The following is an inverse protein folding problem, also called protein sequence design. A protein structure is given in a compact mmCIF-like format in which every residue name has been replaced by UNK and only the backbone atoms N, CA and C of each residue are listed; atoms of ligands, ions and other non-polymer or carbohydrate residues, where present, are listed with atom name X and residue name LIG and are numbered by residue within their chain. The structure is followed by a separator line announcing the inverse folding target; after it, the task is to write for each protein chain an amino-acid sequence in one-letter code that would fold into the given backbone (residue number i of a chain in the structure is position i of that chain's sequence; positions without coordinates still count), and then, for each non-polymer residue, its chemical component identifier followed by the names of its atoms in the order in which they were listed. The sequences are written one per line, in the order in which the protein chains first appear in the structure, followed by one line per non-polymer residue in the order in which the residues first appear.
data_IF_647761580169
#
_entry.id   IF_647761580169
#
_cell.length_a   1.000
_cell.length_b   1.000
_cell.length_c   1.000
_cell.angle_alpha   90.00
_cell.angle_beta   90.00
_cell.angle_gamma   90.00
#
_symmetry.space_group_name_H-M   'P 1'
#
loop_
_entity.id
_entity.type
_entity.pdbx_description
1 polymer ?
#
# COMPACT_ATOMS: atom_id res chain seq x y z
N UNK A 1 -6.37 -22.53 -15.26
CA UNK A 1 -5.01 -21.99 -15.67
C UNK A 1 -4.73 -21.56 -14.01
N UNK A 2 -3.45 -22.67 -13.84
CA UNK A 2 -2.97 -22.17 -12.49
C UNK A 2 -3.11 -20.71 -11.81
N UNK A 3 -3.39 -20.74 -11.22
CA UNK A 3 -3.29 -19.56 -9.99
C UNK A 3 -2.29 -19.63 -9.37
N UNK A 4 -1.37 -18.86 -10.07
CA UNK A 4 -0.02 -18.76 -8.79
C UNK A 4 -0.27 -18.21 -7.79
N UNK A 5 -0.68 -18.74 -6.75
CA UNK A 5 -0.90 -18.04 -5.13
C UNK A 5 0.93 -17.17 -4.98
N UNK A 6 0.57 -16.14 -5.02
CA UNK A 6 2.11 -15.59 -4.25
C UNK A 6 2.32 -15.48 -2.82
N UNK A 7 3.15 -16.24 -2.73
CA UNK A 7 3.69 -16.66 -1.11
C UNK A 7 4.06 -15.31 -0.68
N UNK A 8 3.78 -13.87 -1.69
CA UNK A 8 4.90 -12.76 -0.70
C UNK A 8 3.69 -12.12 0.60
N UNK A 9 3.06 -12.10 0.45
CA UNK A 9 2.03 -10.91 1.29
C UNK A 9 2.07 -11.75 2.48
N UNK A 10 2.38 -12.91 3.10
CA UNK A 10 2.82 -13.30 4.35
C UNK A 10 3.51 -12.91 5.57
N UNK A 11 4.25 -11.97 4.61
CA UNK A 11 5.44 -11.62 5.39
C UNK A 11 5.22 -9.89 5.20
N UNK A 12 4.28 -8.99 5.53
CA UNK A 12 4.05 -7.69 5.14
C UNK A 12 4.20 -7.26 6.86
N UNK A 13 4.92 -6.56 6.78
CA UNK A 13 5.07 -6.41 8.72
C UNK A 13 5.53 -4.65 8.56
N UNK A 14 4.43 -3.72 9.30
CA UNK A 14 4.84 -2.60 9.74
C UNK A 14 4.78 -2.34 10.86
N UNK A 15 6.01 -2.20 11.86
CA UNK A 15 6.69 -1.92 12.92
C UNK A 15 6.42 -0.24 13.23
N UNK A 16 6.44 -0.02 14.39
CA UNK A 16 6.56 1.35 15.27
C UNK A 16 8.05 1.49 15.39
N UNK A 17 8.87 2.27 14.96
CA UNK A 17 10.54 2.42 14.78
C UNK A 17 10.72 2.89 16.57
N UNK A 18 10.06 3.11 17.42
CA UNK A 18 10.33 3.14 18.92
C UNK A 18 9.83 1.90 19.66
N UNK A 19 8.99 1.35 19.47
CA UNK A 19 8.76 0.27 20.10
C UNK A 19 8.62 -0.71 19.33
N UNK A 20 9.48 -1.10 18.44
CA UNK A 20 9.47 -2.17 17.40
C UNK A 20 8.59 -3.24 17.17
N UNK A 21 7.34 -2.53 18.00
CA UNK A 21 5.98 -3.71 17.74
C UNK A 21 4.78 -3.63 16.77
N UNK A 22 4.66 -4.61 16.16
CA UNK A 22 3.91 -4.31 15.02
C UNK A 22 2.70 -3.39 14.89
N UNK A 23 2.71 -2.30 13.71
CA UNK A 23 1.02 -1.64 13.61
C UNK A 23 0.39 -2.60 12.46
N UNK A 24 1.08 -2.54 11.80
CA UNK A 24 -0.01 -3.87 10.81
C UNK A 24 0.89 -4.43 10.05
N UNK A 25 -0.02 -5.45 9.60
CA UNK A 25 0.38 -6.84 9.27
C UNK A 25 -0.74 -7.01 8.20
N UNK A 26 -0.04 -7.52 7.27
CA UNK A 26 -0.84 -8.98 5.99
C UNK A 26 -1.78 -9.85 7.18
N UNK A 27 -2.95 -10.43 6.48
CA UNK A 27 -3.55 -11.63 7.17
C UNK A 27 -3.05 -12.80 6.78
N UNK A 28 -3.57 -13.73 6.77
CA UNK A 28 -2.87 -15.17 6.97
C UNK A 28 -3.20 -15.69 5.30
N UNK A 29 -3.61 -14.88 4.08
CA UNK A 29 -4.24 -15.40 2.99
C UNK A 29 -2.92 -15.05 1.94
N UNK A 30 -2.88 -16.05 1.20
CA UNK A 30 -2.19 -16.40 0.12
C UNK A 30 -1.80 -14.81 -0.18
N UNK A 31 -2.70 -14.31 -1.11
CA UNK A 31 -2.32 -12.85 -1.36
C UNK A 31 -2.81 -12.08 -0.57
N UNK A 32 -2.45 -10.40 -0.79
CA UNK A 32 -2.85 -9.73 0.20
C UNK A 32 -4.59 -9.34 0.11
N UNK A 33 -5.52 -9.97 0.81
CA UNK A 33 -6.49 -9.67 0.96
C UNK A 33 -6.91 -8.79 2.51
N UNK A 34 -6.43 -9.17 3.54
CA UNK A 34 -6.68 -8.86 4.88
C UNK A 34 -5.68 -7.84 5.45
N UNK A 35 -5.63 -6.31 6.01
CA UNK A 35 -5.02 -5.94 6.95
C UNK A 35 -5.65 -6.10 8.65
N UNK A 36 -4.40 -6.04 9.71
CA UNK A 36 -4.75 -6.55 10.71
C UNK A 36 -3.79 -5.27 11.42
N UNK A 37 -4.59 -4.77 12.71
CA UNK A 37 -3.75 -3.70 13.21
C UNK A 37 -3.28 -4.36 14.64
N UNK A 38 -2.88 -3.54 15.43
CA UNK A 38 -2.16 -4.01 16.74
C UNK A 38 -2.70 -5.10 17.10
N UNK A 39 -3.73 -5.48 16.99
CA UNK A 39 -4.72 -6.23 18.06
C UNK A 39 -5.27 -7.88 17.16
N UNK A 40 -4.58 -7.53 16.03
CA UNK A 40 -4.78 -8.81 14.92
C UNK A 40 -6.43 -8.58 14.44
N UNK A 41 -6.97 -7.28 14.99
CA UNK A 41 -8.48 -7.32 14.27
C UNK A 41 -8.19 -6.40 12.68
N UNK A 42 -9.26 -7.21 11.75
CA UNK A 42 -9.17 -6.69 10.45
C UNK A 42 -9.36 -5.30 10.39
N UNK A 43 -8.50 -4.09 9.92
CA UNK A 43 -9.22 -3.12 9.65
C UNK A 43 -9.62 -2.56 7.73
N UNK A 44 -8.94 -3.18 7.35
CA UNK A 44 -9.59 -3.23 5.69
C UNK A 44 -9.31 -4.79 5.05
N UNK A 45 -10.24 -4.58 4.14
CA UNK A 45 -10.54 -5.85 3.20
C UNK A 45 -9.79 -5.30 1.54
N UNK A 46 -8.90 -5.65 0.74
CA UNK A 46 -8.45 -5.98 -0.06
C UNK A 46 -9.06 -7.12 -1.24
N UNK A 47 -9.58 -6.64 -2.52
CA UNK A 47 -9.63 -7.33 -3.45
C UNK A 47 -9.11 -7.09 -5.19
N UNK A 48 -8.77 -7.55 -5.47
CA UNK A 48 -8.75 -7.69 -6.86
C UNK A 48 -9.73 -8.24 -7.74
N UNK A 49 -10.17 -7.56 -9.02
CA UNK A 49 -11.29 -7.76 -9.92
C UNK A 49 -10.36 -8.67 -10.66
N UNK A 50 -11.03 -9.46 -11.29
CA UNK A 50 -10.14 -10.89 -12.40
C UNK A 50 -10.07 -9.76 -14.09
N UNK A 51 -11.05 -8.99 -14.09
CA UNK A 51 -10.85 -8.24 -15.46
C UNK A 51 -10.49 -7.08 -15.47
N UNK A 52 -9.53 -6.50 -14.40
CA UNK A 52 -8.75 -5.06 -13.98
C UNK A 52 -7.41 -5.77 -13.78
N UNK A 53 -6.31 -5.68 -14.33
CA UNK A 53 -4.96 -6.02 -13.61
C UNK A 53 -4.53 -4.60 -13.15
N UNK A 54 -3.52 -4.61 -12.29
CA UNK A 54 -3.06 -3.75 -11.23
C UNK A 54 -3.93 -2.84 -10.36
N UNK A 55 -5.11 -3.04 -10.13
CA UNK A 55 -6.25 -2.26 -9.02
C UNK A 55 -6.45 -2.83 -7.84
N UNK A 56 -6.53 -2.11 -7.35
CA UNK A 56 -6.82 -2.82 -5.97
C UNK A 56 -7.92 -1.98 -5.56
N UNK A 57 -9.35 -3.03 -4.91
CA UNK A 57 -10.33 -2.17 -4.67
C UNK A 57 -10.55 -2.26 -2.82
N UNK A 58 -10.15 -1.56 -1.92
CA UNK A 58 -10.31 -1.66 -0.57
C UNK A 58 -11.65 -1.17 -0.20
N UNK A 59 -11.99 -2.00 0.93
CA UNK A 59 -13.43 -1.94 1.69
C UNK A 59 -13.27 -1.66 3.11
N UNK A 60 -13.82 -1.69 3.65
CA UNK A 60 -14.27 -1.70 5.46
C UNK A 60 -13.93 -3.15 5.49
N UNK A 61 -13.82 -3.64 7.40
CA UNK A 61 -13.66 -4.46 7.48
C UNK A 61 -14.63 -5.69 7.52
N UNK A 62 -16.10 -5.08 7.85
CA UNK A 62 -17.54 -6.03 7.90
C UNK A 62 -17.42 -5.93 6.54
N UNK A 63 -17.50 -5.61 5.61
CA UNK A 63 -17.42 -6.26 4.05
C UNK A 63 -17.18 -7.53 3.37
N UNK A 64 -18.37 -7.98 2.77
CA UNK A 64 -18.22 -9.12 2.17
C UNK A 64 -17.97 -9.55 0.44
N UNK A 65 -16.74 -8.78 0.13
CA UNK A 65 -16.67 -8.77 -1.36
C UNK A 65 -16.33 -9.72 -1.94
N UNK A 66 -16.22 -10.84 -1.58
CA UNK A 66 -15.83 -11.98 -1.91
C UNK A 66 -17.66 -12.77 -2.47
N UNK A 67 -18.02 -12.79 -2.45
CA UNK A 67 -19.48 -13.24 -2.79
C UNK A 67 -18.89 -13.30 -4.57
N UNK A 68 -20.27 -14.68 -4.81
CA UNK A 68 -19.45 -15.50 -5.16
C UNK A 68 -19.36 -14.87 -7.12
N UNK A 69 -20.17 -13.52 -7.40
CA UNK A 69 -20.18 -13.04 -8.45
C UNK A 69 -18.70 -12.10 -9.18
N UNK A 70 -17.79 -12.46 -8.67
CA UNK A 70 -16.00 -12.10 -8.76
C UNK A 70 -16.20 -10.70 -10.06
N UNK A 71 -16.99 -10.95 -10.96
CA UNK A 71 -17.05 -10.10 -11.85
C UNK A 71 -17.36 -8.79 -11.58
N UNK A 72 -18.84 -8.60 -11.03
CA UNK A 72 -19.41 -7.48 -10.78
C UNK A 72 -19.50 -7.57 -9.29
N UNK A 73 -18.73 -6.16 -8.79
CA UNK A 73 -19.28 -5.44 -7.42
C UNK A 73 -20.06 -4.75 -7.86
N UNK A 74 -21.24 -4.46 -7.49
CA UNK A 74 -22.15 -2.84 -7.71
C UNK A 74 -21.36 -1.78 -7.69
N UNK A 75 -21.18 -0.77 -8.10
CA UNK A 75 -20.68 0.28 -7.71
C UNK A 75 -21.18 1.53 -6.82
N UNK A 76 -22.22 0.83 -6.49
CA UNK A 76 -22.88 1.34 -5.28
C UNK A 76 -22.56 0.59 -3.73
N UNK A 77 -21.76 -0.59 -3.84
CA UNK A 77 -21.54 -1.16 -2.92
C UNK A 77 -20.59 -0.22 -1.40
N UNK A 78 -21.94 0.66 -0.70
CA UNK A 78 -21.17 2.04 -0.30
C UNK A 78 -20.11 1.07 0.92
N UNK A 79 -19.78 0.01 0.41
CA UNK A 79 -18.68 -0.65 1.49
C UNK A 79 -17.36 -0.11 1.17
N UNK A 80 -16.88 0.14 -0.23
CA UNK A 80 -15.58 0.71 -0.94
C UNK A 80 -15.59 2.00 -0.24
N UNK A 81 -14.27 2.04 -0.11
CA UNK A 81 -13.90 2.89 0.52
C UNK A 81 -12.98 3.76 -0.27
N UNK A 82 -12.12 3.15 -1.52
CA UNK A 82 -11.40 3.43 -2.49
C UNK A 82 -10.66 2.73 -3.56
N UNK A 83 -10.43 2.79 -4.55
CA UNK A 83 -9.60 2.13 -5.48
C UNK A 83 -8.13 2.33 -5.43
N UNK A 84 -6.82 1.81 -5.28
CA UNK A 84 -5.70 1.92 -5.75
C UNK A 84 -5.09 1.01 -6.73
N UNK A 85 -4.78 1.87 -7.63
CA UNK A 85 -3.70 1.73 -8.96
C UNK A 85 -2.56 1.60 -9.22
N UNK A 86 -1.77 0.94 -9.29
CA UNK A 86 -0.44 0.71 -9.01
C UNK A 86 -0.14 0.36 -10.47
N UNK A 87 0.95 1.30 -11.24
CA UNK A 87 1.34 1.39 -12.72
C UNK A 87 2.63 0.78 -12.35
N UNK A 88 3.63 -0.49 -12.61
CA UNK A 88 4.72 -0.85 -12.66
C UNK A 88 5.53 -0.03 -14.27
N UNK A 89 6.35 1.02 -14.06
CA UNK A 89 7.08 0.91 -15.21
C UNK A 89 8.33 1.70 -15.54
N UNK A 90 8.67 0.58 -16.51
CA UNK A 90 10.13 0.89 -16.96
C UNK A 90 10.17 2.66 -17.82
N UNK A 91 11.39 3.11 -16.79
CA UNK A 91 12.02 4.10 -17.79
C UNK A 91 13.50 3.52 -18.60
N UNK A 92 13.41 4.70 -19.54
CA UNK A 92 14.34 4.05 -20.28
C UNK A 92 16.20 4.39 -19.59
N UNK A 93 15.85 4.62 -18.00
CA UNK A 93 17.25 5.18 -17.07
C UNK A 93 17.11 3.64 -16.34
N UNK A 94 18.06 2.77 -16.62
CA UNK A 94 18.70 1.46 -15.93
C UNK A 94 18.74 1.97 -14.26
N UNK A 95 18.56 2.88 -13.64
CA UNK A 95 18.93 2.70 -11.78
C UNK A 95 17.21 2.67 -11.29
N UNK A 96 16.45 2.81 -11.81
CA UNK A 96 14.65 3.31 -11.12
C UNK A 96 13.47 2.48 -11.75
N UNK A 97 12.67 1.80 -11.35
CA UNK A 97 11.58 1.29 -12.06
C UNK A 97 10.56 2.24 -11.44
N UNK A 98 10.02 3.22 -12.09
CA UNK A 98 8.77 4.14 -11.80
C UNK A 98 7.40 3.51 -10.89
N UNK A 99 7.06 3.78 -9.87
CA UNK A 99 6.06 3.28 -9.71
C UNK A 99 5.26 4.26 -9.80
N UNK A 100 3.83 3.88 -10.36
CA UNK A 100 3.26 5.04 -10.52
C UNK A 100 1.90 4.92 -9.77
N UNK A 101 1.55 4.89 -8.35
CA UNK A 101 0.15 4.90 -7.98
C UNK A 101 -0.72 5.77 -8.07
N UNK A 102 -1.58 5.80 -8.16
CA UNK A 102 -2.97 6.56 -8.19
C UNK A 102 -4.03 5.74 -7.30
N UNK A 103 -4.70 6.86 -6.33
CA UNK A 103 -5.72 6.59 -5.93
C UNK A 103 -6.79 8.32 -5.94
N UNK A 104 -7.84 7.78 -7.18
CA UNK A 104 -8.97 8.75 -6.39
C UNK A 104 -10.28 8.67 -5.67
N UNK A 105 -10.44 9.28 -5.05
CA UNK A 105 -11.88 9.71 -3.98
C UNK A 105 -11.62 10.87 -3.72
N UNK A 106 -13.11 10.83 -3.09
CA UNK A 106 -14.12 12.07 -2.85
C UNK A 106 -14.28 12.15 -1.05
N UNK A 107 -13.12 13.20 -0.86
CA UNK A 107 -13.22 13.90 0.56
C UNK A 107 -14.47 14.20 1.47
N UNK A 108 -14.93 13.17 2.05
CA UNK A 108 -16.22 13.12 2.71
C UNK A 108 -16.59 14.56 3.59
N UNK A 109 -15.16 15.33 3.98
CA UNK A 109 -15.61 16.14 4.63
C UNK A 109 -15.74 17.48 3.88
N UNK A 110 -15.18 17.56 2.67
CA UNK A 110 -14.74 18.82 1.78
C UNK A 110 -16.01 18.67 0.75
N UNK A 111 -16.54 17.39 0.30
CA UNK A 111 -16.83 17.36 -0.87
C UNK A 111 -16.23 17.09 -2.17
N UNK A 112 -14.79 17.26 -2.35
CA UNK A 112 -13.96 17.59 -3.25
C UNK A 112 -13.13 16.15 -3.65
N UNK A 113 -13.18 16.21 -4.77
CA UNK A 113 -12.32 15.31 -5.21
C UNK A 113 -11.12 15.27 -4.89
N UNK A 114 -10.16 13.83 -4.94
CA UNK A 114 -9.27 14.23 -4.43
C UNK A 114 -8.45 13.28 -5.17
N UNK A 115 -6.96 13.37 -5.34
CA UNK A 115 -5.91 11.83 -5.65
C UNK A 115 -5.32 12.12 -5.04
N UNK A 116 -4.88 10.30 -4.70
CA UNK A 116 -3.20 10.36 -4.34
C UNK A 116 -2.30 9.71 -5.31
N UNK A 117 -1.10 10.67 -5.67
CA UNK A 117 0.08 10.55 -6.48
C UNK A 117 1.14 9.92 -5.25
N UNK A 118 2.00 9.24 -6.30
CA UNK A 118 3.07 9.08 -5.69
C UNK A 118 4.50 9.38 -6.69
N UNK A 119 5.09 10.70 -6.05
CA UNK A 119 6.80 11.31 -6.98
C UNK A 119 7.62 10.14 -6.27
N UNK A 120 8.33 10.33 -7.22
CA UNK A 120 10.19 9.45 -7.13
C UNK A 120 9.75 7.80 -6.93
N UNK A 121 10.97 7.12 -6.92
CA UNK A 121 11.11 5.47 -7.21
C UNK A 121 10.82 5.09 -5.60
N UNK A 122 9.80 4.04 -5.27
CA UNK A 122 9.81 3.06 -3.88
C UNK A 122 10.61 2.17 -4.01
N UNK A 123 11.47 2.15 -5.20
CA UNK A 123 12.36 0.86 -5.15
C UNK A 123 13.76 1.22 -4.69
N UNK A 124 13.58 2.88 -4.85
CA UNK A 124 15.21 3.55 -4.39
C UNK A 124 14.60 4.02 -2.86
N UNK A 125 13.30 3.89 -1.97
CA UNK A 125 12.90 4.07 -0.71
C UNK A 125 13.27 6.02 -0.51
N UNK A 126 12.62 6.33 -1.79
CA UNK A 126 12.71 7.28 -1.69
C UNK A 126 11.29 8.21 -2.18
N UNK A 127 10.38 7.19 -2.49
CA UNK A 127 9.17 7.70 -2.41
C UNK A 127 8.19 8.70 -1.75
N UNK A 128 7.29 9.80 -2.04
CA UNK A 128 6.81 10.89 -1.68
C UNK A 128 5.18 10.77 -2.31
N UNK A 129 4.63 10.91 -1.33
CA UNK A 129 2.86 10.21 -1.09
C UNK A 129 2.22 11.70 -0.70
N UNK A 130 1.34 12.27 -1.89
CA UNK A 130 1.27 13.20 -2.34
C UNK A 130 -0.52 13.13 -2.42
N UNK A 131 -1.23 14.16 -1.90
CA UNK A 131 -2.49 14.23 -1.75
C UNK A 131 -2.50 15.91 -2.53
N UNK A 132 -3.86 15.48 -3.72
CA UNK A 132 -3.95 16.57 -4.68
C UNK A 132 -5.64 17.13 -4.73
N UNK A 133 -5.59 17.74 -4.44
CA UNK A 133 -6.76 18.72 -4.52
C UNK A 133 -7.35 19.42 -5.57
N UNK A 134 -8.23 18.34 -6.58
CA UNK A 134 -8.31 18.66 -7.76
C UNK A 134 -9.15 20.40 -7.73
N UNK A 135 -10.02 20.09 -6.89
CA UNK A 135 -10.53 21.66 -7.26
C UNK A 135 -10.03 22.51 -6.84
N UNK A 136 -9.00 23.01 -5.74
CA UNK A 136 -8.61 23.42 -5.19
C UNK A 136 -6.53 23.72 -6.34
N UNK A 137 -6.45 23.05 -6.85
CA UNK A 137 -5.33 22.77 -7.28
C UNK A 137 -4.25 22.45 -6.33
N UNK A 138 -4.60 22.03 -5.04
CA UNK A 138 -3.76 22.32 -4.23
C UNK A 138 -2.70 20.71 -3.74
N UNK A 139 -1.44 21.08 -3.69
CA UNK A 139 -1.11 19.68 -3.36
C UNK A 139 -0.19 19.49 -1.91
N UNK A 140 -0.35 18.25 -1.05
CA UNK A 140 0.05 18.44 -0.04
C UNK A 140 0.80 16.89 0.66
N UNK A 141 2.10 17.41 1.07
CA UNK A 141 3.24 15.74 1.50
C UNK A 141 1.97 15.37 2.60
N UNK A 142 1.80 13.88 1.93
CA UNK A 142 0.79 13.31 3.04
C UNK A 142 1.59 11.91 3.78
N UNK A 143 3.38 11.52 2.86
CA UNK A 143 3.99 10.42 3.91
C UNK A 143 5.03 10.43 2.56
N UNK A 144 6.41 10.13 3.35
CA UNK A 144 7.51 9.77 2.75
C UNK A 144 8.33 8.00 2.95
N UNK A 145 8.63 7.65 2.38
CA UNK A 145 9.68 6.50 2.18
C UNK A 145 10.78 6.98 1.97
N UNK A 146 11.34 6.42 3.18
CA UNK A 146 13.22 7.14 3.25
C UNK A 146 14.15 5.41 3.08
N UNK A 147 15.04 5.65 3.66
CA UNK A 147 16.04 4.64 3.97
C UNK A 147 16.97 5.55 5.16
N UNK A 148 16.89 4.50 6.20
CA UNK A 148 18.12 5.30 7.45
C UNK A 148 19.41 4.72 6.67
N UNK A 149 20.47 5.47 6.92
CA UNK A 149 21.86 5.10 7.04
C UNK A 149 22.01 3.50 7.51
N UNK A 150 22.62 2.33 7.39
CA UNK A 150 22.86 0.97 7.80
C UNK A 150 21.71 0.51 8.19
N UNK A 151 19.80 0.49 7.25
CA UNK A 151 19.03 -0.18 7.37
C UNK A 151 19.49 -1.50 6.71
N UNK A 152 19.13 -2.43 6.67
CA UNK A 152 19.41 -3.84 5.99
C UNK A 152 19.17 -3.50 4.45
N UNK A 153 19.39 -4.59 3.87
CA UNK A 153 18.87 -4.74 2.24
C UNK A 153 16.98 -4.98 2.32
N UNK A 154 16.39 -4.50 1.76
CA UNK A 154 14.45 -4.18 1.92
C UNK A 154 14.03 -3.69 3.12
N UNK A 155 14.61 -2.68 3.85
CA UNK A 155 14.11 -2.22 5.11
C UNK A 155 14.02 -0.66 4.77
N UNK A 156 12.44 0.30 5.20
CA UNK A 156 12.36 1.43 4.72
C UNK A 156 11.89 1.98 5.75
N UNK A 157 11.69 2.95 6.32
CA UNK A 157 10.95 3.70 7.15
C UNK A 157 9.67 4.64 6.70
N UNK A 158 8.64 4.80 6.86
CA UNK A 158 7.67 5.53 6.44
C UNK A 158 7.08 6.98 7.63
N UNK A 159 7.26 7.90 7.44
CA UNK A 159 6.89 8.97 7.89
C UNK A 159 6.11 9.31 7.63
N UNK A 160 4.55 9.42 8.27
CA UNK A 160 3.64 10.31 7.98
C UNK A 160 3.14 11.75 8.01
N UNK A 161 2.49 12.38 7.64
CA UNK A 161 2.52 13.84 7.81
C UNK A 161 1.41 14.34 9.31
N UNK A 162 1.03 15.22 9.81
CA UNK A 162 0.27 15.42 10.84
C UNK A 162 -1.09 15.41 10.45
N UNK A 163 -2.28 14.94 11.09
CA UNK A 163 -3.77 14.64 10.41
C UNK A 163 -3.97 14.09 8.95
N UNK A 164 -2.83 13.41 9.05
CA UNK A 164 -3.30 11.87 8.05
C UNK A 164 -3.70 10.67 8.22
N UNK A 165 -4.71 10.33 7.96
CA UNK A 165 -5.25 8.45 7.97
C UNK A 165 -3.69 8.25 7.59
N UNK A 166 -4.20 7.40 8.86
CA UNK A 166 -2.42 6.47 9.29
C UNK A 166 -2.83 5.22 8.66
N UNK A 167 -3.83 4.77 8.78
CA UNK A 167 -4.72 3.22 8.35
C UNK A 167 -4.32 3.98 6.55
N UNK A 168 -5.03 4.64 5.74
CA UNK A 168 -5.25 4.89 4.32
C UNK A 168 -3.32 4.77 3.81
N UNK A 169 -2.76 5.41 4.51
CA UNK A 169 -1.37 5.37 3.95
C UNK A 169 -0.59 3.94 4.41
N UNK A 170 -0.80 3.33 5.16
CA UNK A 170 -0.41 1.92 5.64
C UNK A 170 -0.44 1.19 4.32
N UNK A 171 -2.28 1.21 4.70
CA UNK A 171 -2.73 0.38 2.89
C UNK A 171 -2.07 0.68 1.68
N UNK A 172 -1.79 1.48 1.56
CA UNK A 172 -1.35 2.05 0.11
C UNK A 172 0.21 1.54 0.19
N UNK A 173 0.76 1.47 1.07
CA UNK A 173 2.51 0.92 1.23
C UNK A 173 2.47 -0.68 1.23
N UNK A 174 1.10 -1.34 1.59
CA UNK A 174 0.83 -2.64 1.71
C UNK A 174 0.64 -3.42 0.03
N UNK A 175 0.24 -3.04 -0.44
CA UNK A 175 -0.23 -2.68 -1.75
C UNK A 175 0.63 -2.19 -3.08
N UNK A 176 1.31 -1.67 -2.51
CA UNK A 176 2.71 -0.85 -3.14
C UNK A 176 3.94 -2.31 -3.23
N UNK A 177 4.34 -2.48 -2.02
CA UNK A 177 5.49 -3.34 -1.34
C UNK A 177 4.70 -4.74 -1.92
N UNK A 178 3.11 -5.46 -2.04
CA UNK A 178 2.63 -6.89 -2.58
C UNK A 178 2.85 -6.54 -4.26
N UNK A 179 2.68 -5.64 -4.71
CA UNK A 179 3.03 -5.30 -6.51
C UNK A 179 4.35 -5.71 -6.84
N UNK A 180 5.37 -4.85 -6.49
CA UNK A 180 6.81 -5.14 -6.35
C UNK A 180 6.87 -6.51 -6.14
N UNK A 181 6.65 -7.12 -4.85
CA UNK A 181 7.06 -8.48 -4.85
C UNK A 181 6.55 -9.27 -5.28
N UNK A 182 5.37 -9.66 -6.39
CA UNK A 182 4.86 -10.02 -7.34
C UNK A 182 5.29 -9.89 -8.60
N UNK A 183 5.99 -8.34 -9.09
CA UNK A 183 6.66 -8.22 -10.12
C UNK A 183 8.31 -9.04 -10.23
N UNK A 184 8.76 -8.98 -8.87
CA UNK A 184 10.00 -9.41 -9.06
C UNK A 184 9.66 -10.97 -8.89
N UNK A 185 8.70 -11.81 -8.52
CA UNK A 185 8.48 -13.22 -8.50
C UNK A 185 8.44 -13.97 -9.96
N UNK A 186 7.26 -13.12 -10.68
CA UNK A 186 7.27 -13.33 -12.30
C UNK A 186 8.65 -13.53 -12.75
N UNK A 187 9.83 -12.57 -12.42
CA UNK A 187 10.73 -12.62 -12.91
C UNK A 187 12.10 -14.17 -13.54
N UNK A 188 12.18 -13.69 -12.16
CA UNK A 188 13.25 -14.88 -11.78
C UNK A 188 13.57 -16.10 -10.77
N UNK A 189 13.60 -17.46 -11.00
CA UNK A 189 14.07 -18.68 -10.38
C UNK A 189 15.20 -18.42 -9.42
N UNK A 190 15.51 -17.56 -8.42
CA UNK A 190 16.80 -17.78 -7.78
C UNK A 190 16.68 -17.56 -6.17
N UNK A 191 17.36 -18.67 -5.50
CA UNK A 191 16.97 -18.91 -4.48
C UNK A 191 17.97 -17.81 -3.39
N UNK A 192 18.46 -16.97 -4.09
CA UNK A 192 18.83 -15.20 -3.20
C UNK A 192 17.57 -14.05 -2.94
N UNK A 193 16.43 -14.45 -3.49
CA UNK A 193 15.82 -13.56 -3.29
C UNK A 193 14.90 -13.72 -1.76
N UNK A 194 14.72 -14.86 -1.36
CA UNK A 194 13.70 -14.77 -0.38
C UNK A 194 14.36 -14.08 1.56
N UNK A 195 15.65 -13.45 0.89
CA UNK A 195 16.41 -12.57 1.69
C UNK A 195 16.09 -10.82 1.75
N UNK A 196 15.44 -10.82 0.39
CA UNK A 196 15.32 -9.73 -0.07
C UNK A 196 13.72 -9.20 0.26
N UNK A 197 12.89 -10.52 -0.04
CA UNK A 197 11.64 -9.73 -0.01
C UNK A 197 10.88 -9.93 1.84
N UNK A 198 11.54 -9.99 2.54
CA UNK A 198 11.31 -9.41 3.88
C UNK A 198 11.23 -8.10 4.08
N UNK A 199 10.73 -7.73 3.42
CA UNK A 199 10.96 -5.87 3.36
C UNK A 199 10.21 -6.00 5.15
N UNK A 200 10.65 -4.90 5.77
CA UNK A 200 9.97 -4.93 7.37
C UNK A 200 9.68 -3.19 6.85
N UNK A 201 8.97 -2.46 7.08
CA UNK A 201 8.51 -0.72 7.26
C UNK A 201 8.92 -0.65 8.91
N UNK A 202 9.19 0.53 8.56
CA UNK A 202 9.33 0.96 10.19
C UNK A 202 8.74 2.35 10.45
N UNK A 203 7.51 2.53 11.06
CA UNK A 203 6.78 3.82 11.38
C UNK A 203 7.74 4.97 11.92
N UNK A 204 7.70 5.89 11.44
CA UNK A 204 7.53 7.08 12.45
C UNK A 204 6.32 7.96 12.33
N UNK A 205 5.61 7.74 13.67
CA UNK A 205 4.76 9.11 13.78
C UNK A 205 5.20 10.29 14.68
N UNK A 206 5.15 11.83 14.15
CA UNK A 206 5.51 12.79 14.75
C UNK A 206 4.86 12.45 15.76
N UNK A 207 5.37 13.01 17.21
CA UNK A 207 4.85 13.33 18.42
C UNK A 207 3.45 14.40 17.96
N UNK A 208 2.22 13.76 18.70
CA UNK A 208 0.74 14.84 18.73
C UNK A 208 1.93 15.55 19.85
N UNK A 209 1.98 16.83 19.97
CA UNK A 209 2.09 18.31 20.76
C UNK A 209 1.12 18.09 22.32
N UNK A 210 1.03 17.50 23.20
CA UNK A 210 0.03 17.25 24.47
C UNK A 210 -1.07 18.57 23.85
N UNK A 211 -2.15 18.08 24.30
CA UNK A 211 -3.02 18.92 24.51
C UNK A 211 -3.37 18.62 26.01
#
# INVERSE_FOLDING_TARGET
MDNTASPHSKHFVIKDVKTKKAVVRAGKDATLRTLLDVNNTQFVKLAEKRSVDNIYYVYQSESNPDTDDADYVEPSDESELLQIYVKLGWERHPASKNTILREDFTGRTTGERCKIEMGDGWQSHRAKLWLDHISSGTRSLIATVFKLPRAQAGEYNIDIAQNVDTPLVLTICAVVDEELKREHGRGIKDHLIAFLLQTKANLVVPATPGC
#
